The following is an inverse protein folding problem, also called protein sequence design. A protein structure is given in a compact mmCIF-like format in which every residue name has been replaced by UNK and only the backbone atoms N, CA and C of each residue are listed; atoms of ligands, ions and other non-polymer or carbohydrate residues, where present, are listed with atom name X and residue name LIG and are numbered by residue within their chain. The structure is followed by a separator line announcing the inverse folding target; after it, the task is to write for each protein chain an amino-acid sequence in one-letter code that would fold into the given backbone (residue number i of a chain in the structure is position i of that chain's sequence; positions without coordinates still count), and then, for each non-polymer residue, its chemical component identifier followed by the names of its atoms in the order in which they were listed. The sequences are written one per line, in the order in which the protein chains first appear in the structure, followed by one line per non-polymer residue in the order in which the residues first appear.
data_IF_951621729095
#
_entry.id   IF_951621729095
#
_cell.length_a   1.000
_cell.length_b   1.000
_cell.length_c   1.000
_cell.angle_alpha   90.00
_cell.angle_beta   90.00
_cell.angle_gamma   90.00
#
_symmetry.space_group_name_H-M   'P 1'
#
loop_
_entity.id
_entity.type
_entity.pdbx_description
1 polymer ?
#
# COMPACT_ATOMS: atom_id res chain seq x y z
N UNK A 1 -2.28 17.74 -9.06
CA UNK A 1 -2.47 18.34 -7.47
C UNK A 1 -3.62 19.64 -7.76
N UNK A 2 -4.09 19.80 -9.06
CA UNK A 2 -5.12 20.44 -8.70
C UNK A 2 -6.59 19.84 -8.00
N UNK A 3 -6.69 18.63 -9.14
CA UNK A 3 -7.81 17.77 -8.84
C UNK A 3 -7.92 17.38 -7.89
N UNK A 4 -6.70 16.94 -6.80
CA UNK A 4 -6.60 16.15 -5.32
C UNK A 4 -7.44 17.43 -4.49
N UNK A 5 -7.31 18.62 -5.15
CA UNK A 5 -7.77 19.74 -4.38
C UNK A 5 -9.17 20.24 -4.53
N UNK A 6 -10.09 19.78 -5.92
CA UNK A 6 -11.07 19.92 -6.00
C UNK A 6 -11.92 18.74 -5.19
N UNK A 7 -11.13 17.61 -5.31
CA UNK A 7 -12.37 16.52 -5.09
C UNK A 7 -12.22 15.97 -3.65
N UNK A 8 -10.82 16.40 -3.48
CA UNK A 8 -10.18 15.15 -2.13
C UNK A 8 -9.77 14.08 -2.10
N UNK A 9 -9.43 13.22 -1.11
CA UNK A 9 -8.80 11.71 -1.27
C UNK A 9 -9.31 11.13 0.14
N UNK A 10 -10.69 10.25 -0.24
CA UNK A 10 -11.12 9.85 0.64
C UNK A 10 -10.27 8.32 0.66
N UNK A 11 -9.97 7.97 -0.37
CA UNK A 11 -9.44 6.68 -0.82
C UNK A 11 -8.53 6.82 -1.89
N UNK A 12 -7.33 6.18 -2.19
CA UNK A 12 -6.69 5.99 -3.34
C UNK A 12 -7.39 5.27 -4.48
N UNK A 13 -7.98 4.66 -4.16
CA UNK A 13 -8.74 3.68 -5.07
C UNK A 13 -10.09 4.76 -5.60
N UNK A 14 -10.47 5.35 -4.68
CA UNK A 14 -11.18 6.54 -5.68
C UNK A 14 -11.15 7.57 -6.02
N UNK A 15 -9.76 8.52 -5.72
CA UNK A 15 -9.22 9.02 -6.20
C UNK A 15 -8.52 8.89 -7.45
N UNK A 16 -8.08 7.52 -7.93
CA UNK A 16 -7.84 6.88 -9.01
C UNK A 16 -8.82 6.63 -9.57
N UNK A 17 -9.98 6.26 -10.07
CA UNK A 17 -11.57 6.03 -10.62
C UNK A 17 -11.73 7.88 -10.82
N UNK A 18 -11.54 8.93 -10.17
CA UNK A 18 -12.03 10.21 -10.80
C UNK A 18 -11.14 10.61 -11.60
N UNK A 19 -9.86 10.28 -11.32
CA UNK A 19 -8.77 10.74 -12.38
C UNK A 19 -8.48 9.75 -13.35
N UNK A 20 -8.69 8.57 -13.54
CA UNK A 20 -8.98 7.99 -14.97
C UNK A 20 -10.38 8.25 -15.94
N UNK A 21 -11.66 8.54 -15.13
CA UNK A 21 -12.45 8.45 -15.57
C UNK A 21 -12.56 10.31 -16.41
N UNK A 22 -11.80 11.65 -15.40
CA UNK A 22 -11.55 12.58 -15.88
C UNK A 22 -10.64 12.72 -17.54
N UNK A 23 -9.79 11.69 -17.34
CA UNK A 23 -8.72 12.13 -18.64
C UNK A 23 -9.56 11.13 -19.84
N UNK A 24 -10.29 10.20 -19.75
CA UNK A 24 -10.84 8.88 -21.00
C UNK A 24 -12.30 9.96 -21.25
N UNK A 25 -12.74 11.02 -20.46
CA UNK A 25 -14.10 11.69 -20.64
C UNK A 25 -14.03 12.86 -21.14
N UNK A 26 -13.01 13.43 -21.14
CA UNK A 26 -12.51 15.14 -21.54
C UNK A 26 -11.60 15.23 -22.59
N UNK A 27 -10.67 14.42 -22.64
CA UNK A 27 -9.58 13.98 -24.06
C UNK A 27 -10.06 13.31 -25.00
N UNK A 28 -10.82 13.81 -26.13
CA UNK A 28 -11.23 13.03 -27.24
C UNK A 28 -9.87 11.99 -27.74
N UNK A 29 -8.87 12.27 -27.69
CA UNK A 29 -7.46 11.22 -28.52
C UNK A 29 -7.45 9.87 -27.29
N UNK A 30 -8.12 10.11 -25.95
CA UNK A 30 -7.70 9.55 -25.04
C UNK A 30 -8.67 8.54 -24.67
N UNK A 31 -8.40 7.25 -25.79
CA UNK A 31 -9.56 6.49 -24.92
C UNK A 31 -9.46 4.94 -23.78
N UNK A 32 -8.07 5.07 -22.70
CA UNK A 32 -7.97 4.50 -22.38
C UNK A 32 -6.81 5.20 -21.14
N UNK A 33 -7.06 4.99 -19.51
CA UNK A 33 -6.32 6.09 -18.79
C UNK A 33 -6.00 4.57 -17.48
N UNK A 34 -4.51 4.49 -17.32
CA UNK A 34 -4.44 3.67 -16.34
C UNK A 34 -3.19 4.38 -15.02
N UNK A 35 -3.78 4.22 -14.02
CA UNK A 35 -3.47 5.50 -13.01
C UNK A 35 -2.94 4.49 -11.80
N UNK A 36 -1.45 4.52 -11.56
CA UNK A 36 -1.17 3.78 -10.10
C UNK A 36 -1.26 4.73 -9.08
N UNK A 37 -1.37 4.24 -7.89
CA UNK A 37 -1.31 5.33 -6.45
C UNK A 37 -0.75 4.15 -5.74
N UNK A 38 0.60 4.75 -5.10
CA UNK A 38 0.97 4.61 -3.87
C UNK A 38 0.38 5.25 -2.25
N UNK A 39 0.01 4.91 -1.68
CA UNK A 39 -0.37 5.52 -0.39
C UNK A 39 0.81 5.13 0.65
N UNK A 40 1.23 6.29 1.64
CA UNK A 40 2.04 5.90 2.51
C UNK A 40 1.01 6.40 4.03
N UNK A 41 1.52 5.16 5.06
CA UNK A 41 0.76 5.52 6.07
C UNK A 41 1.37 6.67 6.91
N UNK A 42 0.83 7.44 7.50
CA UNK A 42 1.42 8.69 8.76
C UNK A 42 0.49 9.07 9.70
N UNK A 43 1.44 8.17 10.78
CA UNK A 43 0.78 8.18 12.61
C UNK A 43 1.01 9.34 12.81
N UNK A 44 0.41 9.87 13.52
CA UNK A 44 0.21 11.15 14.27
C UNK A 44 1.36 10.71 15.62
N UNK A 45 2.11 11.71 16.00
CA UNK A 45 3.11 11.79 16.75
C UNK A 45 2.22 12.04 18.10
N UNK A 46 2.23 11.46 19.57
CA UNK A 46 1.67 11.53 20.67
C UNK A 46 2.16 12.96 20.78
N UNK A 47 1.53 13.60 21.54
CA UNK A 47 2.31 15.14 22.71
C UNK A 47 2.55 14.82 23.57
N UNK A 48 3.52 14.93 24.04
CA UNK A 48 3.85 14.58 25.35
C UNK A 48 3.00 15.45 26.39
N UNK A 49 2.14 14.70 27.43
CA UNK A 49 1.61 14.72 28.26
C UNK A 49 2.32 15.48 29.54
N UNK A 50 1.27 16.91 30.13
CA UNK A 50 2.23 17.17 30.90
C UNK A 50 3.70 18.28 30.80
N UNK A 51 3.00 19.80 31.16
CA UNK A 51 3.79 20.76 30.97
C UNK A 51 4.05 21.50 30.12
N UNK A 52 3.79 21.62 28.53
CA UNK A 52 4.35 22.47 27.81
C UNK A 52 3.53 24.07 28.26
N UNK A 53 4.14 24.71 28.73
CA UNK A 53 3.34 25.96 28.84
C UNK A 53 2.83 27.29 28.51
N UNK A 54 3.52 26.36 26.87
CA UNK A 54 2.53 27.14 25.93
C UNK A 54 1.36 27.38 25.31
N UNK A 55 -0.01 27.92 25.67
CA UNK A 55 -0.92 27.86 25.06
C UNK A 55 -1.01 27.48 23.87
N UNK A 56 -1.96 26.44 23.20
CA UNK A 56 -1.98 25.96 21.85
C UNK A 56 -0.87 24.88 21.51
N UNK A 57 -0.44 24.29 22.22
CA UNK A 57 0.48 23.26 22.09
C UNK A 57 -0.14 21.80 21.81
N UNK A 58 -1.23 21.75 22.96
CA UNK A 58 -1.56 20.65 23.22
C UNK A 58 -3.00 20.65 21.92
N UNK A 59 -3.79 21.60 21.62
CA UNK A 59 -4.52 21.90 20.29
C UNK A 59 -3.94 21.51 19.16
N UNK A 60 -2.98 21.79 18.52
CA UNK A 60 -2.65 21.40 17.05
C UNK A 60 -1.34 20.33 17.59
N UNK A 61 -1.94 19.18 16.88
CA UNK A 61 -1.52 17.68 16.70
C UNK A 61 -1.02 17.90 14.98
N UNK A 62 0.01 18.33 14.85
CA UNK A 62 0.45 18.68 13.42
C UNK A 62 1.45 17.80 13.38
N UNK A 63 2.26 17.04 13.83
CA UNK A 63 3.70 16.17 13.59
C UNK A 63 3.31 14.88 13.42
N UNK A 64 3.73 14.29 12.39
CA UNK A 64 3.84 12.94 11.82
C UNK A 64 4.94 12.33 12.03
N UNK A 65 4.86 10.61 11.87
CA UNK A 65 5.87 10.06 11.51
C UNK A 65 5.03 9.15 10.39
N UNK A 66 6.21 8.64 9.31
CA UNK A 66 5.64 7.85 8.21
C UNK A 66 5.76 6.18 9.00
N UNK A 67 4.49 5.76 8.62
CA UNK A 67 4.28 4.19 9.17
C UNK A 67 4.98 3.66 7.68
N UNK A 68 6.23 2.42 8.38
CA UNK A 68 7.25 1.33 7.42
C UNK A 68 6.60 0.08 7.15
N UNK A 69 5.51 -0.08 7.97
CA UNK A 69 5.24 -1.36 7.62
C UNK A 69 4.48 -1.98 6.36
N UNK A 70 4.06 -1.10 5.66
CA UNK A 70 3.80 -1.61 4.14
C UNK A 70 3.51 -0.18 3.33
N UNK A 71 3.28 -0.21 2.08
CA UNK A 71 2.62 0.57 1.12
C UNK A 71 1.92 -0.21 0.55
N UNK A 72 0.66 0.71 0.40
CA UNK A 72 -0.60 0.60 -0.18
C UNK A 72 -0.59 1.11 -1.68
N UNK A 73 -1.40 0.16 -2.29
CA UNK A 73 -1.00 0.14 -3.63
C UNK A 73 -2.38 -0.03 -4.25
N UNK A 74 -3.03 0.73 -5.32
CA UNK A 74 -4.12 0.53 -6.38
C UNK A 74 -3.28 0.85 -7.73
N UNK A 75 -4.31 0.16 -8.89
CA UNK A 75 -4.27 0.22 -10.11
C UNK A 75 -5.45 0.52 -10.58
N UNK A 76 -5.71 1.52 -11.18
CA UNK A 76 -7.39 2.00 -11.86
C UNK A 76 -6.93 1.84 -13.41
N UNK A 77 -7.67 0.64 -13.93
CA UNK A 77 -7.74 1.17 -15.37
C UNK A 77 -9.36 1.41 -15.86
N UNK A 78 -9.22 2.70 -17.10
CA UNK A 78 -10.78 2.79 -17.70
C UNK A 78 -10.28 3.04 -19.05
N UNK A 79 -11.27 2.22 -19.68
CA UNK A 79 -11.38 2.50 -21.14
C UNK A 79 -12.44 2.93 -21.95
N UNK A 80 -13.22 3.69 -20.99
CA UNK A 80 -14.34 4.40 -21.16
C UNK A 80 -15.23 3.22 -21.27
N UNK A 81 -15.32 1.80 -21.25
CA UNK A 81 -16.67 1.04 -20.86
C UNK A 81 -16.93 0.51 -19.66
N UNK A 82 -15.58 -0.16 -19.26
CA UNK A 82 -14.90 -0.89 -18.35
C UNK A 82 -14.29 -0.47 -16.99
N UNK A 83 -13.76 -1.20 -15.96
CA UNK A 83 -13.27 -0.83 -14.85
C UNK A 83 -12.54 -1.69 -14.56
N UNK A 84 -10.87 -1.76 -14.58
CA UNK A 84 -10.24 -2.95 -13.68
C UNK A 84 -9.62 -2.30 -11.97
N UNK A 85 -10.01 -2.36 -11.11
CA UNK A 85 -9.27 -2.19 -10.06
C UNK A 85 -8.94 -2.94 -9.34
N UNK A 86 -7.57 -2.87 -9.70
CA UNK A 86 -6.54 -3.96 -8.34
C UNK A 86 -5.97 -2.93 -7.47
N UNK A 87 -6.19 -3.64 -6.04
CA UNK A 87 -5.59 -2.73 -5.01
C UNK A 87 -4.63 -3.72 -4.30
N UNK A 88 -3.86 -3.60 -3.84
CA UNK A 88 -2.87 -4.45 -2.96
C UNK A 88 -1.88 -3.33 -2.10
N UNK A 89 -0.95 -4.83 -1.80
CA UNK A 89 -0.32 -3.91 -0.64
C UNK A 89 1.88 -4.41 -1.12
N UNK A 90 2.57 -3.65 -0.86
CA UNK A 90 3.84 -4.06 -0.65
C UNK A 90 4.55 -3.89 0.34
N UNK A 91 5.93 -4.44 0.15
CA UNK A 91 6.83 -3.79 1.76
C UNK A 91 6.71 -4.28 3.23
N UNK A 92 5.42 -5.71 3.14
CA UNK A 92 5.12 -6.23 4.61
C UNK A 92 6.17 -7.34 4.87
N UNK A 93 6.94 -6.74 5.66
CA UNK A 93 8.15 -7.88 6.21
C UNK A 93 7.76 -8.60 7.50
N UNK A 94 7.34 -9.68 7.19
CA UNK A 94 7.05 -11.06 7.86
C UNK A 94 8.01 -12.14 8.21
N UNK A 95 7.97 -12.51 9.84
CA UNK A 95 8.49 -13.64 10.08
C UNK A 95 7.76 -14.74 11.04
N UNK A 96 8.00 -16.09 10.83
CA UNK A 96 7.36 -16.53 11.87
C UNK A 96 9.48 -17.40 11.96
N UNK A 97 9.58 -17.92 13.56
CA UNK A 97 10.76 -18.32 13.91
C UNK A 97 10.70 -19.48 13.68
N UNK A 98 9.34 -19.79 14.09
CA UNK A 98 8.82 -22.03 14.22
C UNK A 98 7.68 -22.16 13.62
N UNK A 99 7.63 -23.67 13.36
CA UNK A 99 5.77 -23.71 12.66
C UNK A 99 5.91 -23.48 11.23
N UNK A 100 6.83 -23.75 10.35
CA UNK A 100 6.71 -23.61 9.15
C UNK A 100 7.87 -24.99 8.65
N UNK A 101 7.29 -25.19 7.15
CA UNK A 101 8.28 -26.50 7.28
C UNK A 101 8.44 -26.75 5.34
N UNK A 102 9.01 -27.34 5.13
CA UNK A 102 9.32 -27.91 3.52
C UNK A 102 9.76 -29.08 3.61
N UNK A 103 9.09 -29.88 3.05
CA UNK A 103 9.11 -31.32 2.74
C UNK A 103 8.31 -32.07 1.88
N UNK A 104 8.74 -33.35 0.92
CA UNK A 104 7.66 -33.51 0.21
C UNK A 104 7.90 -33.19 -1.09
N UNK A 105 8.87 -32.30 -1.33
CA UNK A 105 9.30 -31.62 -2.38
C UNK A 105 9.96 -32.79 -3.44
N UNK A 106 10.18 -32.55 -4.87
CA UNK A 106 10.28 -33.69 -6.09
C UNK A 106 11.42 -33.70 -5.86
N UNK A 107 12.09 -34.53 -6.07
CA UNK A 107 13.92 -34.71 -5.96
C UNK A 107 14.32 -35.80 -7.19
N UNK A 108 15.17 -35.06 -7.53
CA UNK A 108 16.21 -35.25 -8.75
C UNK A 108 17.80 -35.44 -8.34
N UNK A 109 18.76 -36.04 -9.60
CA UNK A 109 19.71 -35.80 -9.61
C UNK A 109 20.47 -34.65 -8.79
N UNK A 110 20.14 -33.68 -9.07
CA UNK A 110 20.59 -32.08 -8.53
C UNK A 110 20.04 -31.56 -7.25
N UNK A 111 19.20 -32.59 -6.60
CA UNK A 111 18.30 -32.29 -5.39
C UNK A 111 19.25 -32.41 -4.06
N UNK A 112 19.84 -31.24 -3.39
CA UNK A 112 20.51 -31.39 -2.82
C UNK A 112 20.45 -30.71 -0.94
N UNK A 113 19.13 -29.59 -1.19
CA UNK A 113 18.36 -28.97 0.02
C UNK A 113 18.36 -30.42 0.54
N UNK A 114 18.00 -30.32 1.79
CA UNK A 114 17.89 -31.36 3.07
C UNK A 114 16.07 -31.14 3.34
N UNK A 115 15.28 -31.94 3.84
CA UNK A 115 13.90 -31.40 3.99
C UNK A 115 13.61 -31.06 5.61
N UNK A 116 13.10 -29.81 5.95
CA UNK A 116 12.72 -29.23 6.96
C UNK A 116 11.56 -29.86 7.44
N UNK A 117 11.22 -30.21 8.87
CA UNK A 117 10.00 -30.02 9.33
C UNK A 117 10.09 -29.31 10.81
N UNK A 118 10.76 -28.20 10.61
CA UNK A 118 10.75 -26.72 11.41
C UNK A 118 11.73 -25.74 10.52
N UNK A 119 11.27 -24.72 10.56
CA UNK A 119 12.47 -23.86 10.36
C UNK A 119 11.93 -22.52 10.12
N UNK A 120 12.59 -21.17 10.21
CA UNK A 120 12.30 -19.80 10.15
C UNK A 120 11.74 -19.73 8.96
N UNK A 121 10.74 -18.78 8.45
CA UNK A 121 9.88 -18.36 7.06
C UNK A 121 10.23 -16.73 7.70
N UNK A 122 10.73 -16.28 6.71
CA UNK A 122 10.64 -14.35 6.51
C UNK A 122 10.66 -14.14 4.78
N UNK A 123 9.47 -13.81 5.21
CA UNK A 123 9.38 -12.93 3.53
C UNK A 123 8.41 -11.59 3.30
N UNK A 124 8.86 -10.49 2.20
CA UNK A 124 8.35 -9.68 2.09
C UNK A 124 7.07 -9.93 1.51
N UNK A 125 5.83 -9.54 1.68
CA UNK A 125 4.44 -9.77 0.84
C UNK A 125 4.02 -8.70 0.42
N UNK A 126 3.73 -8.91 -0.66
CA UNK A 126 3.17 -8.82 -1.99
C UNK A 126 1.65 -9.23 -2.57
N UNK A 127 0.61 -8.65 -2.23
CA UNK A 127 -0.82 -8.86 -2.47
C UNK A 127 -1.63 -7.82 -3.07
#
# INVERSE_FOLDING_TARGET
FAFAKEHGIESAEQFGVHLARHFVTSQEPIHRARIRIEEYSWERIPASDANSRFIGADEVKHSFVRQGQETRLTQITYDGERWEIVSGLKDLVVMNSTNSEFWGYVKDKYTTLPEAYDRILATQVAA
#
